data_IF_776527727212
#
_entry.id   IF_776527727212
#
_cell.length_a   1.000
_cell.length_b   1.000
_cell.length_c   1.000
_cell.angle_alpha   90.00
_cell.angle_beta   90.00
_cell.angle_gamma   90.00
#
_symmetry.space_group_name_H-M   'P 1'
#
loop_
_entity.id
_entity.type
_entity.pdbx_description
1 polymer ?
#
# COMPACT_ATOMS: atom_id res chain seq x y z
N UNK A 1 -5.21 -35.47 10.09
CA UNK A 1 -4.66 -33.97 11.09
C UNK A 1 -5.03 -34.60 12.33
N UNK A 2 -4.15 -34.78 13.33
CA UNK A 2 -4.42 -35.01 14.66
C UNK A 2 -4.80 -33.69 15.66
N UNK A 3 -5.74 -33.51 16.14
CA UNK A 3 -5.46 -32.62 17.00
C UNK A 3 -4.40 -32.48 18.00
N UNK A 4 -4.01 -31.14 18.51
CA UNK A 4 -2.84 -31.51 19.55
C UNK A 4 -3.65 -31.48 20.89
N UNK A 5 -3.42 -32.69 21.21
CA UNK A 5 -3.94 -32.97 22.81
C UNK A 5 -3.94 -31.84 23.97
N UNK A 6 -4.92 -31.53 24.88
CA UNK A 6 -4.90 -30.93 25.85
C UNK A 6 -3.81 -30.43 26.95
N UNK A 7 -2.91 -31.63 26.70
CA UNK A 7 -1.57 -31.80 27.59
C UNK A 7 -0.33 -31.32 27.54
N UNK A 8 -0.69 -31.42 25.94
CA UNK A 8 0.52 -30.38 25.47
C UNK A 8 1.17 -29.25 25.74
N UNK A 9 0.11 -28.35 26.29
CA UNK A 9 0.07 -27.61 26.79
C UNK A 9 0.44 -26.98 28.77
N UNK A 10 -0.31 -28.02 28.64
CA UNK A 10 -0.01 -28.86 30.78
C UNK A 10 1.48 -28.91 30.54
N UNK A 11 1.95 -29.75 30.06
CA UNK A 11 3.57 -30.17 30.24
C UNK A 11 4.39 -29.01 29.91
N UNK A 12 4.16 -28.61 29.07
CA UNK A 12 5.02 -26.50 28.85
C UNK A 12 4.81 -26.16 30.06
N UNK A 13 3.61 -26.13 30.25
CA UNK A 13 3.53 -24.78 31.80
C UNK A 13 3.91 -25.41 32.62
N UNK A 14 4.18 -26.99 33.22
CA UNK A 14 4.54 -27.44 34.43
C UNK A 14 6.25 -27.46 34.18
N UNK A 15 7.03 -27.68 32.85
CA UNK A 15 8.31 -27.26 32.93
C UNK A 15 8.60 -25.92 32.76
N UNK A 16 7.78 -24.58 32.48
CA UNK A 16 7.87 -23.64 32.76
C UNK A 16 8.00 -23.24 34.25
N UNK A 17 7.24 -23.46 34.91
CA UNK A 17 7.03 -23.29 36.56
C UNK A 17 8.10 -24.26 37.27
N UNK A 18 8.82 -25.26 36.80
CA UNK A 18 9.98 -26.11 37.67
C UNK A 18 10.96 -25.71 37.27
N UNK A 19 11.20 -24.94 35.90
CA UNK A 19 12.20 -23.81 35.20
C UNK A 19 12.47 -22.60 36.51
N UNK A 20 11.45 -22.25 36.69
CA UNK A 20 11.40 -20.54 37.58
C UNK A 20 11.73 -20.90 38.69
N UNK A 21 10.80 -22.05 39.50
CA UNK A 21 11.18 -22.45 40.87
C UNK A 21 13.09 -23.23 40.86
N UNK A 22 13.61 -23.47 39.67
CA UNK A 22 15.00 -23.95 39.71
C UNK A 22 16.30 -22.53 39.53
N UNK A 23 15.41 -21.25 38.92
CA UNK A 23 16.15 -20.04 38.36
C UNK A 23 16.18 -19.23 40.06
N UNK A 24 14.84 -19.48 40.80
CA UNK A 24 14.97 -19.12 42.35
C UNK A 24 15.63 -19.67 43.13
N UNK A 25 16.06 -20.59 42.96
CA UNK A 25 16.72 -21.48 44.13
C UNK A 25 18.51 -21.31 43.17
N UNK A 26 18.48 -20.99 42.69
CA UNK A 26 19.56 -20.90 41.88
C UNK A 26 20.20 -19.56 42.18
N UNK A 27 19.12 -18.64 41.99
CA UNK A 27 19.38 -16.93 42.52
C UNK A 27 19.27 -16.76 44.34
N UNK A 28 18.95 -17.77 45.14
CA UNK A 28 18.81 -17.25 46.41
C UNK A 28 20.41 -17.93 47.25
N UNK A 29 20.90 -18.81 46.21
CA UNK A 29 22.60 -19.10 46.99
C UNK A 29 23.39 -17.59 47.01
N UNK A 30 23.03 -16.34 46.99
CA UNK A 30 23.43 -15.24 46.96
C UNK A 30 25.14 -15.24 45.75
N UNK A 31 24.85 -15.82 44.62
CA UNK A 31 26.20 -16.09 43.74
C UNK A 31 25.32 -15.68 42.61
N UNK A 32 26.49 -14.30 42.06
CA UNK A 32 26.11 -13.30 41.55
C UNK A 32 26.02 -13.92 39.79
N UNK A 33 26.74 -15.00 40.02
CA UNK A 33 26.28 -16.09 38.76
C UNK A 33 24.11 -16.55 38.62
N UNK A 34 23.84 -16.80 39.90
CA UNK A 34 22.96 -17.02 39.73
C UNK A 34 21.81 -16.24 38.95
N UNK A 35 21.80 -14.71 39.21
CA UNK A 35 21.53 -13.56 38.91
C UNK A 35 21.51 -13.32 37.79
N UNK A 36 23.20 -13.58 37.00
CA UNK A 36 23.14 -13.33 35.88
C UNK A 36 22.27 -14.45 34.61
N UNK A 37 22.39 -15.61 35.26
CA UNK A 37 21.70 -16.43 34.59
C UNK A 37 19.74 -16.36 34.62
N UNK A 38 19.86 -15.99 35.93
CA UNK A 38 18.10 -15.76 35.84
C UNK A 38 17.51 -14.66 35.01
N UNK A 39 18.66 -13.40 34.62
CA UNK A 39 18.06 -12.55 34.27
C UNK A 39 18.25 -12.30 32.67
N UNK A 40 19.15 -13.65 31.86
CA UNK A 40 19.28 -14.16 30.66
C UNK A 40 18.11 -15.12 29.95
N UNK A 41 17.87 -15.89 31.27
CA UNK A 41 16.31 -16.67 31.26
C UNK A 41 14.75 -15.85 31.16
N UNK A 42 14.55 -14.90 31.73
CA UNK A 42 13.84 -13.90 31.83
C UNK A 42 13.53 -13.02 30.95
N UNK A 43 14.87 -12.66 30.09
CA UNK A 43 14.77 -12.41 29.23
C UNK A 43 14.65 -13.23 28.16
N UNK A 44 14.53 -14.31 27.65
CA UNK A 44 14.44 -15.27 26.73
C UNK A 44 13.04 -15.78 26.51
N UNK A 45 12.41 -16.24 27.86
CA UNK A 45 10.63 -16.24 28.42
C UNK A 45 9.98 -15.02 27.41
N UNK A 46 10.89 -14.31 28.39
CA UNK A 46 10.05 -12.60 27.89
C UNK A 46 9.68 -12.59 26.23
N UNK A 47 10.87 -12.60 25.81
CA UNK A 47 10.62 -12.96 24.22
C UNK A 47 9.90 -14.19 23.52
N UNK A 48 10.40 -15.57 23.98
CA UNK A 48 9.92 -16.51 23.52
C UNK A 48 7.76 -16.27 23.91
N UNK A 49 7.79 -15.31 24.60
CA UNK A 49 6.29 -15.17 25.24
C UNK A 49 5.71 -14.27 23.75
N UNK A 50 6.15 -13.09 23.63
CA UNK A 50 5.76 -12.31 22.68
C UNK A 50 5.61 -13.15 21.25
N UNK A 51 7.01 -13.87 20.81
CA UNK A 51 7.00 -15.12 19.75
C UNK A 51 5.36 -15.35 19.31
N UNK A 52 5.53 -16.40 20.84
CA UNK A 52 3.98 -17.29 20.62
C UNK A 52 3.00 -16.50 20.56
N UNK A 53 2.60 -15.02 21.15
CA UNK A 53 1.41 -14.52 20.73
C UNK A 53 1.28 -13.88 19.64
N UNK A 54 2.48 -13.42 18.71
CA UNK A 54 2.74 -12.91 17.58
C UNK A 54 1.89 -13.61 16.53
N UNK A 55 2.86 -14.83 16.71
CA UNK A 55 2.81 -16.25 15.88
C UNK A 55 0.69 -16.48 16.08
N UNK A 56 0.51 -16.71 17.04
CA UNK A 56 -1.12 -17.12 17.56
C UNK A 56 -2.17 -16.08 16.73
N UNK A 57 -1.27 -14.55 16.94
CA UNK A 57 -2.49 -13.72 16.46
C UNK A 57 -2.05 -13.42 15.11
N UNK A 58 -1.39 -14.33 14.44
CA UNK A 58 -0.94 -13.95 12.88
C UNK A 58 -1.82 -15.15 12.46
N UNK A 59 -1.66 -16.45 12.91
CA UNK A 59 -2.70 -17.34 12.44
C UNK A 59 -4.24 -17.31 12.72
N UNK A 60 -4.11 -16.47 13.59
CA UNK A 60 -6.21 -16.35 13.68
C UNK A 60 -5.96 -15.59 12.63
N UNK A 61 -5.61 -14.64 12.34
CA UNK A 61 -5.64 -13.30 11.28
C UNK A 61 -5.83 -14.22 9.65
N UNK A 62 -4.86 -14.75 9.83
CA UNK A 62 -4.56 -15.57 8.29
C UNK A 62 -6.03 -16.72 7.94
N UNK A 63 -6.41 -17.47 9.19
CA UNK A 63 -7.44 -18.07 9.54
C UNK A 63 -8.78 -17.38 8.74
N UNK A 64 -8.99 -16.22 9.03
CA UNK A 64 -9.78 -15.46 9.07
C UNK A 64 -9.60 -15.14 7.83
N UNK A 65 -8.72 -14.62 7.17
CA UNK A 65 -8.46 -14.05 5.56
C UNK A 65 -8.74 -15.33 4.50
N UNK A 66 -7.99 -16.75 5.00
CA UNK A 66 -8.43 -18.30 3.77
C UNK A 66 -9.96 -18.34 4.23
N UNK A 67 -10.43 -17.91 5.13
CA UNK A 67 -12.43 -18.26 5.34
C UNK A 67 -13.06 -17.22 3.87
N UNK A 68 -12.36 -15.93 4.17
CA UNK A 68 -13.03 -14.80 3.51
C UNK A 68 -12.94 -15.22 1.96
N UNK A 69 -11.93 -15.41 1.43
CA UNK A 69 -11.30 -15.93 0.25
C UNK A 69 -12.33 -17.10 -0.25
N UNK A 70 -12.09 -18.40 0.56
CA UNK A 70 -13.14 -19.41 0.11
C UNK A 70 -14.37 -19.41 0.16
N UNK A 71 -15.03 -18.10 1.03
CA UNK A 71 -16.28 -17.95 1.05
C UNK A 71 -16.63 -16.89 -0.46
N UNK A 72 -15.81 -16.16 -0.86
CA UNK A 72 -15.61 -15.45 -2.07
C UNK A 72 -16.00 -16.28 -3.32
N UNK A 73 -14.61 -16.83 -3.22
CA UNK A 73 -14.89 -18.50 -4.03
C UNK A 73 -15.99 -19.50 -4.16
N UNK A 74 -16.31 -20.04 -3.35
CA UNK A 74 -17.42 -20.61 -3.37
C UNK A 74 -18.99 -19.70 -3.90
N UNK A 75 -19.14 -18.53 -3.51
CA UNK A 75 -19.46 -17.32 -4.05
C UNK A 75 -19.78 -17.12 -5.84
N UNK A 76 -18.61 -17.48 -5.98
CA UNK A 76 -18.14 -17.14 -7.33
C UNK A 76 -18.66 -18.85 -8.02
N UNK A 77 -18.37 -19.81 -7.65
CA UNK A 77 -18.41 -21.02 -8.10
C UNK A 77 -20.54 -21.33 -8.21
N UNK A 78 -20.90 -20.53 -6.79
CA UNK A 78 -22.55 -20.73 -7.07
C UNK A 78 -23.21 -19.73 -7.78
N UNK A 79 -22.16 -18.84 -8.57
CA UNK A 79 -23.01 -18.19 -9.58
C UNK A 79 -23.09 -18.66 -10.59
N UNK A 80 -22.55 -19.93 -11.25
CA UNK A 80 -22.17 -20.63 -12.19
C UNK A 80 -23.66 -21.75 -11.98
N UNK A 81 -24.59 -21.66 -10.55
CA UNK A 81 -25.40 -22.91 -10.64
C UNK A 81 -26.65 -22.13 -11.24
N UNK A 82 -27.69 -22.74 -12.22
CA UNK A 82 -28.72 -21.92 -12.63
C UNK A 82 -29.83 -21.61 -11.17
N UNK A 83 -30.24 -20.05 -11.34
CA UNK A 83 -31.67 -19.48 -10.72
C UNK A 83 -32.48 -20.42 -9.58
N UNK A 84 -32.19 -19.20 -8.24
CA UNK A 84 -33.15 -19.00 -7.26
C UNK A 84 -33.09 -17.76 -7.20
N UNK A 85 -34.28 -17.53 -6.90
CA UNK A 85 -35.25 -16.20 -7.67
C UNK A 85 -35.17 -14.90 -6.54
N UNK A 86 -33.29 -14.80 -6.28
CA UNK A 86 -33.39 -13.72 -4.91
C UNK A 86 -33.39 -12.19 -5.78
N UNK A 87 -33.33 -11.30 -5.98
CA UNK A 87 -33.23 -9.70 -5.96
C UNK A 87 -31.87 -9.27 -5.51
N UNK A 88 -30.99 -9.68 -6.68
CA UNK A 88 -29.55 -8.84 -6.40
C UNK A 88 -29.35 -7.37 -6.77
N UNK A 89 -29.15 -6.78 -5.63
CA UNK A 89 -28.74 -5.56 -6.35
C UNK A 89 -27.96 -5.77 -7.29
N UNK A 90 -27.78 -5.80 -8.77
CA UNK A 90 -26.49 -4.97 -8.90
C UNK A 90 -26.69 -4.39 -9.28
N UNK A 91 -25.05 -3.49 -8.03
CA UNK A 91 -24.59 -1.84 -8.45
C UNK A 91 -23.33 -2.79 -8.50
N UNK A 92 -22.21 -2.15 -9.41
CA UNK A 92 -21.44 -1.84 -9.59
C UNK A 92 -21.12 -3.07 -10.84
N UNK A 93 -20.67 -2.49 -11.79
CA UNK A 93 -20.31 -2.94 -13.30
C UNK A 93 -18.46 -3.01 -12.95
N UNK A 94 -18.08 -3.74 -14.16
CA UNK A 94 -16.55 -4.35 -13.52
C UNK A 94 -15.64 -3.18 -13.99
N UNK A 95 -15.98 -2.31 -14.84
CA UNK A 95 -15.69 -1.10 -14.55
C UNK A 95 -15.40 -0.17 -13.53
N UNK A 96 -16.54 -0.51 -12.47
CA UNK A 96 -16.07 0.66 -11.70
C UNK A 96 -15.12 -0.33 -10.49
N UNK A 97 -15.28 -1.28 -10.43
CA UNK A 97 -13.97 -1.86 -9.69
C UNK A 97 -12.78 -1.97 -9.87
N UNK A 98 -12.38 -1.53 -11.55
CA UNK A 98 -10.94 -0.89 -12.21
C UNK A 98 -11.01 0.43 -11.81
N UNK A 99 -11.59 1.46 -11.87
CA UNK A 99 -11.71 2.77 -11.28
C UNK A 99 -11.65 2.72 -9.85
N UNK A 100 -12.36 1.80 -8.99
CA UNK A 100 -11.82 2.13 -7.66
C UNK A 100 -10.41 1.78 -7.50
N UNK A 101 -10.18 0.30 -8.07
CA UNK A 101 -8.76 0.01 -8.03
C UNK A 101 -7.87 1.32 -8.26
N UNK A 102 -8.01 2.00 -9.10
CA UNK A 102 -7.03 2.85 -9.87
C UNK A 102 -6.79 3.80 -8.75
N UNK A 103 -7.85 4.53 -8.56
CA UNK A 103 -8.02 5.71 -7.20
C UNK A 103 -7.45 5.08 -6.11
N UNK A 104 -7.40 3.93 -5.63
CA UNK A 104 -6.80 3.38 -4.35
C UNK A 104 -5.23 3.50 -4.49
N UNK A 105 -4.79 3.10 -5.94
CA UNK A 105 -3.47 3.30 -6.47
C UNK A 105 -3.05 4.88 -6.14
N UNK A 106 -3.68 5.77 -6.52
CA UNK A 106 -3.34 6.60 -6.93
C UNK A 106 -3.39 7.24 -5.03
N UNK A 107 -4.32 6.94 -4.50
CA UNK A 107 -4.10 8.07 -2.85
C UNK A 107 -3.08 6.93 -2.45
N UNK A 108 -2.73 5.62 -2.52
CA UNK A 108 -1.85 5.13 -1.73
C UNK A 108 -0.59 6.02 -1.80
N UNK A 109 -0.24 6.15 -3.53
CA UNK A 109 0.62 6.89 -3.75
C UNK A 109 0.54 8.60 -3.29
N UNK A 110 0.07 8.81 -3.01
CA UNK A 110 -0.47 10.04 -2.58
C UNK A 110 -0.14 10.27 -1.00
N UNK A 111 -0.50 9.69 -0.39
CA UNK A 111 0.05 9.28 0.97
C UNK A 111 1.39 8.73 1.61
N UNK A 112 2.04 8.12 0.22
CA UNK A 112 3.43 8.12 0.43
C UNK A 112 3.96 9.34 -0.09
N UNK A 113 3.75 10.02 -0.86
CA UNK A 113 4.68 11.50 -1.08
C UNK A 113 4.32 12.22 0.41
N UNK A 114 3.21 12.39 0.76
CA UNK A 114 3.12 12.98 2.35
C UNK A 114 4.10 12.27 3.33
N UNK A 115 3.99 11.04 3.39
CA UNK A 115 5.19 10.41 4.14
C UNK A 115 6.92 11.02 3.89
N UNK A 116 6.74 10.90 2.82
CA UNK A 116 7.94 11.40 2.30
C UNK A 116 8.59 12.81 2.86
N UNK A 117 7.43 13.96 2.74
CA UNK A 117 7.63 14.88 3.11
C UNK A 117 7.82 15.25 4.85
N UNK A 118 6.67 14.43 5.08
CA UNK A 118 6.98 14.56 7.00
C UNK A 118 8.43 13.86 7.21
N UNK A 119 8.91 13.12 6.55
CA UNK A 119 10.13 13.03 6.57
C UNK A 119 10.91 14.32 6.32
N UNK A 120 10.99 15.05 5.21
CA UNK A 120 11.70 15.88 5.13
C UNK A 120 11.24 17.36 6.13
N UNK A 121 10.02 17.41 6.13
CA UNK A 121 10.04 18.38 7.43
C UNK A 121 10.59 18.31 8.91
N UNK A 122 10.61 17.26 9.52
CA UNK A 122 11.52 16.49 10.41
C UNK A 122 13.15 16.81 10.45
N UNK A 123 13.36 16.43 9.13
CA UNK A 123 15.47 16.87 9.13
C UNK A 123 15.40 18.24 8.89
N UNK A 124 14.89 18.71 8.19
CA UNK A 124 15.01 20.24 8.59
C UNK A 124 14.39 20.90 9.12
N UNK A 125 13.85 20.89 10.38
CA UNK A 125 13.05 21.88 11.09
C UNK A 125 14.01 21.92 12.18
N UNK A 126 13.96 23.78 12.05
CA UNK A 126 14.84 24.29 12.87
C UNK A 126 16.39 24.69 11.87
N UNK A 127 16.60 23.91 10.65
CA UNK A 127 18.08 24.41 10.43
C UNK A 127 17.51 24.87 8.67
N UNK A 128 16.61 24.21 8.05
CA UNK A 128 16.19 25.51 6.98
C UNK A 128 14.86 26.03 6.93
N UNK A 129 14.19 26.94 6.57
CA UNK A 129 12.69 27.39 6.93
C UNK A 129 12.33 27.31 5.75
N UNK A 130 13.16 27.26 4.27
CA UNK A 130 12.87 27.40 2.95
C UNK A 130 12.40 25.70 2.70
N UNK A 131 13.42 24.51 3.19
CA UNK A 131 13.05 23.35 2.65
C UNK A 131 11.61 23.30 3.70
N UNK A 132 11.60 23.23 4.74
CA UNK A 132 10.57 23.26 5.44
C UNK A 132 9.45 23.59 4.77
N UNK A 133 8.91 24.85 4.46
CA UNK A 133 8.12 25.87 3.43
C UNK A 133 7.60 24.74 1.95
N UNK A 134 8.53 24.38 1.52
CA UNK A 134 8.51 23.47 0.44
C UNK A 134 7.89 22.45 0.36
N UNK A 135 8.35 21.69 1.60
CA UNK A 135 7.83 20.46 1.81
C UNK A 135 6.06 20.74 2.67
N UNK A 136 5.91 21.60 3.15
CA UNK A 136 4.57 21.84 3.67
C UNK A 136 3.76 21.99 2.44
N UNK A 137 4.08 23.42 1.78
CA UNK A 137 3.44 23.46 0.60
C UNK A 137 2.54 21.89 -0.58
N UNK A 138 4.09 21.35 -0.55
CA UNK A 138 3.79 20.29 -1.17
C UNK A 138 2.62 18.78 -0.79
N UNK A 139 2.45 18.98 0.56
CA UNK A 139 1.85 18.59 1.94
C UNK A 139 0.59 18.83 1.11
N UNK A 140 0.15 19.89 1.45
CA UNK A 140 -1.30 20.73 1.10
C UNK A 140 -1.63 20.33 -0.38
N UNK A 141 -0.30 20.69 -1.30
CA UNK A 141 -1.72 20.29 -2.58
C UNK A 141 -1.74 18.93 -2.53
N UNK A 142 -0.99 18.07 -1.87
CA UNK A 142 -0.96 16.61 -2.65
C UNK A 142 -2.23 16.15 -1.81
N UNK A 143 -2.72 16.75 -0.28
CA UNK A 143 -4.23 16.49 0.46
C UNK A 143 -4.97 17.18 -0.36
N UNK A 144 -5.03 18.09 -0.57
CA UNK A 144 -5.71 18.46 -1.63
C UNK A 144 -6.63 18.16 -2.73
N UNK A 145 -5.47 17.38 -3.45
CA UNK A 145 -5.62 16.01 -4.80
C UNK A 145 -5.97 14.96 -4.29
N UNK A 146 -5.47 14.38 -3.19
CA UNK A 146 -5.70 13.10 -2.40
C UNK A 146 -7.69 13.15 -1.55
N UNK A 147 -7.88 14.47 -0.78
CA UNK A 147 -9.12 14.48 -0.64
C UNK A 147 -10.21 14.31 -1.81
N UNK A 148 -9.55 15.18 -3.02
CA UNK A 148 -10.72 15.65 -3.91
C UNK A 148 -10.88 13.96 -4.81
N UNK A 149 -10.38 13.09 -4.22
CA UNK A 149 -10.04 11.52 -5.09
C UNK A 149 -10.88 10.65 -3.77
N UNK A 150 -11.70 11.22 -2.84
CA UNK A 150 -11.98 10.94 -2.08
C UNK A 150 -13.68 11.34 -2.30
N UNK A 151 -14.09 12.14 -2.60
CA UNK A 151 -15.08 12.27 -3.13
C UNK A 151 -16.34 11.92 -3.68
N UNK A 152 -17.42 11.07 -4.00
CA UNK A 152 -18.21 10.36 -4.60
C UNK A 152 -18.76 10.75 -5.86
N UNK A 153 -18.34 12.30 -6.26
CA UNK A 153 -18.19 12.35 -7.36
C UNK A 153 -17.13 12.21 -8.78
N UNK A 154 -16.47 11.81 -8.22
CA UNK A 154 -15.11 11.83 -8.62
C UNK A 154 -14.81 11.09 -10.03
N UNK A 155 -15.72 10.07 -10.36
CA UNK A 155 -16.01 9.27 -11.41
C UNK A 155 -16.12 10.58 -12.67
N UNK A 156 -17.53 10.92 -12.36
CA UNK A 156 -17.69 12.11 -13.49
C UNK A 156 -16.78 13.59 -13.24
N UNK A 157 -15.99 13.47 -12.35
CA UNK A 157 -15.10 14.80 -12.86
C UNK A 157 -13.87 14.17 -13.81
N UNK A 158 -13.41 12.76 -13.46
CA UNK A 158 -12.13 12.15 -14.34
C UNK A 158 -13.04 11.79 -15.65
N UNK A 159 -13.64 11.43 -15.95
CA UNK A 159 -14.21 11.52 -16.99
C UNK A 159 -14.30 12.99 -17.82
N UNK A 160 -14.44 13.63 -17.39
CA UNK A 160 -14.79 15.13 -17.56
C UNK A 160 -13.43 15.63 -18.53
N UNK A 161 -12.45 15.25 -17.41
CA UNK A 161 -11.19 16.26 -17.38
C UNK A 161 -10.32 14.85 -18.68
N UNK A 162 -10.65 13.45 -18.52
CA UNK A 162 -10.20 12.56 -19.79
C UNK A 162 -10.56 13.03 -20.84
N UNK A 163 -12.07 13.15 -21.14
CA UNK A 163 -12.83 14.25 -22.25
C UNK A 163 -11.93 15.43 -22.99
N UNK A 164 -11.92 16.13 -21.94
CA UNK A 164 -11.21 17.81 -22.32
C UNK A 164 -9.94 17.43 -22.53
N UNK A 165 -9.33 16.47 -21.90
CA UNK A 165 -7.37 16.21 -22.34
C UNK A 165 -7.11 15.61 -23.63
N UNK A 166 -8.44 14.79 -24.11
CA UNK A 166 -8.56 13.82 -25.36
C UNK A 166 -8.82 15.11 -26.37
N UNK A 167 -9.69 16.35 -25.95
CA UNK A 167 -10.47 17.31 -26.98
C UNK A 167 -8.81 18.61 -27.18
N UNK A 168 -8.23 18.22 -25.89
CA UNK A 168 -6.83 19.74 -26.00
C UNK A 168 -5.99 18.58 -26.93
N UNK A 169 -5.78 17.21 -26.91
CA UNK A 169 -4.61 16.35 -27.55
C UNK A 169 -5.19 16.85 -29.05
N UNK A 170 -6.66 16.68 -29.62
CA UNK A 170 -6.92 16.14 -30.59
C UNK A 170 -6.59 17.72 -31.27
N UNK A 171 -6.70 18.77 -30.48
CA UNK A 171 -6.38 20.16 -31.23
C UNK A 171 -5.25 20.96 -30.94
N UNK A 172 -4.57 20.45 -30.29
CA UNK A 172 -2.67 20.37 -30.82
C UNK A 172 -2.20 19.30 -31.34
N UNK A 173 -2.81 18.42 -32.20
CA UNK A 173 -2.61 17.48 -33.00
C UNK A 173 -3.10 18.12 -34.23
N UNK A 174 -4.30 18.66 -34.37
CA UNK A 174 -4.72 19.71 -35.59
C UNK A 174 -3.89 20.97 -36.01
N UNK A 175 -3.45 21.63 -34.76
CA UNK A 175 -2.53 22.56 -34.96
C UNK A 175 -1.18 22.12 -35.45
N UNK A 176 -0.32 21.02 -35.35
CA UNK A 176 0.62 20.56 -35.76
C UNK A 176 0.87 20.30 -36.95
N UNK A 177 -0.32 19.75 -37.44
CA UNK A 177 -0.40 18.98 -38.40
C UNK A 177 -0.78 20.23 -39.71
N UNK A 178 -1.34 21.22 -38.81
CA UNK A 178 -1.72 22.33 -39.87
C UNK A 178 -0.01 23.75 -40.45
N UNK A 179 0.33 23.34 -39.01
CA UNK A 179 2.06 24.05 -38.71
C UNK A 179 2.94 23.35 -39.83
N UNK A 180 2.60 22.15 -40.06
CA UNK A 180 3.42 20.84 -40.81
C UNK A 180 3.46 21.09 -42.78
N UNK A 181 2.13 21.80 -42.70
CA UNK A 181 1.58 22.06 -43.78
C UNK A 181 1.65 23.36 -44.60
N UNK A 182 1.83 24.19 -43.67
CA UNK A 182 2.55 25.19 -44.11
C UNK A 182 3.71 25.42 -44.13
N UNK A 183 4.69 24.58 -43.42
CA UNK A 183 6.41 24.16 -43.59
C UNK A 183 6.09 23.86 -45.12
N UNK A 184 5.71 23.08 -45.79
CA UNK A 184 5.80 22.25 -46.96
C UNK A 184 5.12 22.81 -48.11
N UNK A 185 4.22 24.55 -48.07
CA UNK A 185 3.99 25.48 -48.72
C UNK A 185 4.85 26.13 -49.57
N UNK A 186 5.88 26.36 -48.42
CA UNK A 186 6.84 27.83 -48.09
C UNK A 186 7.68 27.71 -48.81
N UNK A 187 8.37 26.56 -49.66
CA UNK A 187 10.10 26.27 -50.25
C UNK A 187 9.70 25.82 -51.69
N UNK A 188 9.18 27.10 -52.56
CA UNK A 188 9.20 26.89 -53.96
C UNK A 188 10.78 27.75 -54.57
N UNK A 189 11.31 27.26 -55.55
CA UNK A 189 12.40 27.99 -56.11
C UNK A 189 13.24 28.42 -55.56
N UNK A 190 14.38 27.75 -55.43
CA UNK A 190 16.01 28.05 -56.33
C UNK A 190 16.66 26.90 -56.59
N UNK A 191 16.95 26.67 -57.52
CA UNK A 191 17.92 25.34 -57.62
C UNK A 191 19.39 25.85 -57.53
N UNK A 192 20.19 25.43 -56.47
CA UNK A 192 20.95 25.58 -55.46
C UNK A 192 22.21 25.05 -56.86
N UNK A 193 22.71 26.04 -57.40
CA UNK A 193 23.85 25.67 -58.51
C UNK A 193 25.08 25.88 -57.59
N UNK A 194 25.86 24.78 -57.59
CA UNK A 194 26.97 24.31 -57.46
C UNK A 194 28.20 24.38 -57.92
N UNK A 195 28.27 26.26 -57.69
CA UNK A 195 29.77 26.12 -58.79
C UNK A 195 30.90 25.61 -57.71
N UNK A 196 31.89 23.97 -57.87
CA UNK A 196 32.80 23.55 -57.64
C UNK A 196 33.94 24.64 -57.87
N UNK A 197 34.75 25.22 -56.76
CA UNK A 197 36.02 25.92 -57.20
C UNK A 197 37.10 25.05 -56.85
N UNK A 198 37.67 24.57 -57.75
CA UNK A 198 39.36 23.24 -57.84
C UNK A 198 40.83 24.70 -57.51
#
# INVERSE_FOLDING_TARGET
MSKPGKFTGVGTIVLAAVFLVALVFAANNSTVLGWIIAAIALGWLVLSTFVYIGVHKAAAFGARQVALAQAQMAQHNSASAPSDGGTRLVSQDSGSRTAEKAREMKLDHSFKIISVQVGVVNEYLGKDAEMVARALDTIDITATNGRGMINPNWEAQEAKMDAAMAKKNAERQAENAQEAKTATAGDGDEPVSGTIID
#
